data_IF_809458341755
#
_entry.id   IF_809458341755
#
_cell.length_a   1.000
_cell.length_b   1.000
_cell.length_c   1.000
_cell.angle_alpha   90.00
_cell.angle_beta   90.00
_cell.angle_gamma   90.00
#
_symmetry.space_group_name_H-M   'P 1'
#
loop_
_entity.id
_entity.type
_entity.pdbx_description
1 polymer ?
#
# COMPACT_ATOMS: atom_id res chain seq x y z
N UNK A 1 1.13 1.68 5.67
CA UNK A 1 0.64 0.30 5.30
C UNK A 1 1.48 -0.43 6.34
N UNK A 2 0.84 -1.18 7.42
CA UNK A 2 1.69 -1.44 8.47
C UNK A 2 1.18 -2.75 8.74
N UNK A 3 1.78 -3.86 9.38
CA UNK A 3 1.02 -5.06 9.95
C UNK A 3 0.17 -4.90 10.98
N UNK A 4 0.77 -4.11 11.83
CA UNK A 4 -0.16 -3.99 13.34
C UNK A 4 -0.48 -2.32 13.56
N UNK A 5 -1.73 -2.24 13.22
CA UNK A 5 -1.79 -0.33 13.26
C UNK A 5 -2.48 -0.07 14.81
N UNK A 6 -2.40 -1.02 15.43
CA UNK A 6 -2.42 -0.29 17.03
C UNK A 6 -0.95 -0.08 17.87
N UNK A 7 0.47 -0.19 17.41
CA UNK A 7 1.32 0.03 17.29
C UNK A 7 1.65 1.49 17.14
N UNK A 8 0.64 1.74 15.84
CA UNK A 8 0.86 3.48 15.71
C UNK A 8 0.53 4.37 17.10
N UNK A 9 1.28 5.48 17.07
CA UNK A 9 1.31 6.59 17.63
C UNK A 9 0.08 7.31 17.46
N UNK A 10 -1.16 7.95 18.93
CA UNK A 10 -2.49 8.68 18.54
C UNK A 10 -2.28 9.62 17.12
N UNK A 11 -0.94 10.70 17.33
CA UNK A 11 -0.93 11.42 16.27
C UNK A 11 -0.87 10.73 14.49
N UNK A 12 -0.07 9.47 14.38
CA UNK A 12 -0.12 8.55 13.13
C UNK A 12 -1.09 8.04 13.02
N UNK A 13 -1.87 7.69 13.69
CA UNK A 13 -3.18 7.03 14.05
C UNK A 13 -4.52 8.01 13.29
N UNK A 14 -4.58 9.33 13.52
CA UNK A 14 -5.61 10.24 13.78
C UNK A 14 -5.02 10.87 11.92
N UNK A 15 -4.26 10.39 11.50
CA UNK A 15 -3.35 11.05 10.21
C UNK A 15 -4.21 10.14 9.03
N UNK A 16 -3.69 8.71 9.55
CA UNK A 16 -4.92 7.94 8.45
C UNK A 16 -6.26 8.02 8.76
N UNK A 17 -6.28 7.84 9.82
CA UNK A 17 -8.48 7.53 10.14
C UNK A 17 -9.19 8.46 9.50
N UNK A 18 -8.75 9.51 9.12
CA UNK A 18 -9.24 11.08 8.50
C UNK A 18 -9.80 10.79 6.89
N UNK A 19 -9.30 9.81 6.68
CA UNK A 19 -8.68 9.69 5.49
C UNK A 19 -9.96 8.34 5.17
N UNK A 20 -10.68 7.45 6.28
CA UNK A 20 -11.57 6.54 6.19
C UNK A 20 -12.75 6.52 6.28
N UNK A 21 -13.32 6.49 5.24
CA UNK A 21 -15.04 6.67 5.70
C UNK A 21 -15.77 5.04 5.61
N UNK A 22 -15.72 5.24 7.79
CA UNK A 22 -16.40 3.67 7.87
C UNK A 22 -16.61 4.42 9.53
N UNK A 23 -17.89 4.28 9.52
CA UNK A 23 -18.67 4.48 10.90
C UNK A 23 -18.26 4.01 12.13
N UNK A 24 -17.62 2.28 12.07
CA UNK A 24 -16.59 2.12 12.94
C UNK A 24 -15.22 2.44 12.96
N UNK A 25 -14.46 3.09 14.13
CA UNK A 25 -13.88 3.51 13.77
C UNK A 25 -12.37 2.31 14.25
N UNK A 26 -12.85 1.17 15.00
CA UNK A 26 -12.31 0.04 15.23
C UNK A 26 -11.67 -0.78 13.81
N UNK A 27 -13.34 -0.49 12.78
CA UNK A 27 -13.10 -1.32 11.64
C UNK A 27 -12.12 -0.29 10.53
N UNK A 28 -11.98 0.83 10.57
CA UNK A 28 -11.12 1.51 9.72
C UNK A 28 -9.97 1.52 10.17
N UNK A 29 -9.25 1.37 11.31
CA UNK A 29 -8.23 0.83 11.79
C UNK A 29 -7.76 -0.17 10.93
N UNK A 30 -8.50 -1.49 11.33
CA UNK A 30 -8.17 -2.40 11.59
C UNK A 30 -8.22 -3.43 10.20
N UNK A 31 -9.06 -3.01 9.45
CA UNK A 31 -9.43 -3.43 8.43
C UNK A 31 -8.94 -2.54 6.70
N UNK A 32 -8.00 -2.69 6.19
CA UNK A 32 -7.98 -2.25 4.89
C UNK A 32 -8.40 -2.56 3.31
N UNK A 33 -9.44 -3.67 3.66
CA UNK A 33 -10.10 -4.32 2.64
C UNK A 33 -11.71 -4.07 2.93
N UNK A 34 -11.91 -2.95 4.12
CA UNK A 34 -12.94 -2.13 4.10
C UNK A 34 -13.06 -1.68 3.72
N UNK A 35 -14.03 -0.96 2.18
CA UNK A 35 -14.67 -0.04 1.69
C UNK A 35 -15.93 0.41 1.91
N UNK A 36 -16.48 1.62 2.39
CA UNK A 36 -17.51 2.08 2.91
C UNK A 36 -18.24 1.47 3.23
N UNK A 37 -18.03 0.57 4.30
CA UNK A 37 -18.35 -0.16 5.54
C UNK A 37 -18.49 -1.68 4.73
N UNK A 38 -18.49 -2.04 3.89
CA UNK A 38 -18.52 -3.21 3.19
C UNK A 38 -16.78 -3.94 2.70
N UNK A 39 -16.61 -4.90 3.77
CA UNK A 39 -15.89 -5.76 3.39
C UNK A 39 -15.27 -6.50 2.31
N UNK A 40 -14.81 -6.41 1.38
CA UNK A 40 -13.97 -7.14 0.12
C UNK A 40 -13.98 -8.54 0.60
N UNK A 41 -15.41 -9.26 0.34
CA UNK A 41 -15.17 -10.67 1.17
C UNK A 41 -14.71 -11.90 0.28
N UNK A 42 -13.51 -12.32 0.44
CA UNK A 42 -13.15 -13.40 -0.67
C UNK A 42 -13.95 -14.69 -0.64
N UNK A 43 -15.00 -14.70 -0.64
CA UNK A 43 -16.17 -15.86 -1.01
C UNK A 43 -15.73 -16.45 -2.64
N UNK A 44 -15.05 -16.49 -3.34
CA UNK A 44 -14.73 -16.87 -4.67
C UNK A 44 -13.73 -17.63 -4.64
N UNK A 45 -12.44 -17.59 -3.65
CA UNK A 45 -11.42 -18.20 -3.89
C UNK A 45 -10.44 -18.22 -2.26
N UNK A 46 -9.84 -19.19 -1.78
CA UNK A 46 -9.11 -18.81 -0.59
C UNK A 46 -8.01 -17.47 -0.93
N UNK A 47 -7.88 -16.66 0.62
CA UNK A 47 -6.76 -15.60 0.22
C UNK A 47 -5.75 -16.08 0.34
N UNK A 48 -4.82 -17.34 -0.28
CA UNK A 48 -3.59 -17.06 -0.30
C UNK A 48 -2.94 -16.06 -1.63
N UNK A 49 -1.60 -16.20 -1.65
CA UNK A 49 -0.64 -15.69 -2.47
C UNK A 49 -1.13 -16.09 -3.55
N UNK A 50 -1.94 -16.76 -3.85
CA UNK A 50 -2.53 -17.89 -5.28
C UNK A 50 -4.27 -16.55 -5.29
N UNK A 51 -4.58 -16.17 -4.37
CA UNK A 51 -5.83 -15.18 -4.81
C UNK A 51 -5.46 -14.62 -6.72
N UNK A 52 -6.09 -15.10 -7.46
CA UNK A 52 -6.00 -15.11 -8.72
C UNK A 52 -6.11 -13.67 -8.79
N UNK A 53 -6.94 -12.57 -8.13
CA UNK A 53 -6.63 -11.22 -8.17
C UNK A 53 -5.28 -10.47 -7.97
N UNK A 54 -4.25 -10.79 -7.54
CA UNK A 54 -3.21 -10.33 -7.22
C UNK A 54 -2.44 -10.19 -8.33
N UNK A 55 -2.15 -11.82 -8.60
CA UNK A 55 -1.43 -11.42 -10.07
C UNK A 55 -2.19 -10.69 -11.31
N UNK A 56 -3.55 -10.98 -11.55
CA UNK A 56 -4.35 -9.90 -12.27
C UNK A 56 -3.87 -8.77 -12.20
N UNK A 57 -3.98 -8.15 -10.98
CA UNK A 57 -3.98 -6.70 -11.07
C UNK A 57 -2.53 -6.24 -10.93
N UNK A 58 -1.01 -7.39 -10.65
CA UNK A 58 0.34 -7.08 -11.09
C UNK A 58 0.13 -6.99 -12.31
N UNK A 59 -0.64 -8.05 -13.20
CA UNK A 59 -0.02 -7.87 -14.74
C UNK A 59 -1.10 -6.74 -15.54
N UNK A 60 -1.58 -6.17 -14.91
CA UNK A 60 -2.58 -5.39 -15.57
C UNK A 60 -1.17 -4.04 -15.11
N UNK A 61 -1.10 -3.63 -14.17
CA UNK A 61 -0.21 -2.48 -13.31
C UNK A 61 1.31 -2.34 -14.04
N UNK A 62 1.62 -3.95 -14.55
CA UNK A 62 3.16 -4.07 -15.24
C UNK A 62 2.77 -3.67 -16.89
N UNK A 63 1.77 -3.98 -17.34
CA UNK A 63 1.75 -3.76 -18.83
C UNK A 63 1.13 -2.05 -19.05
N UNK A 64 0.43 -1.51 -17.97
CA UNK A 64 0.58 -0.08 -17.81
C UNK A 64 1.61 0.57 -17.88
N UNK A 65 2.59 -0.02 -16.92
CA UNK A 65 3.89 0.25 -17.00
C UNK A 65 5.19 0.05 -18.13
N UNK A 66 4.68 -0.99 -18.41
CA UNK A 66 5.76 -1.35 -19.95
C UNK A 66 5.21 -0.34 -20.74
N UNK A 67 3.90 0.04 -21.41
CA UNK A 67 3.56 0.90 -22.47
C UNK A 67 3.89 2.08 -22.07
N UNK A 68 3.32 3.04 -20.46
CA UNK A 68 4.36 4.17 -20.04
C UNK A 68 5.73 4.31 -20.71
N UNK A 69 6.60 3.18 -20.62
CA UNK A 69 8.39 3.02 -21.01
C UNK A 69 7.80 2.87 -22.79
N UNK A 70 7.26 2.15 -22.94
CA UNK A 70 7.45 2.63 -24.95
C UNK A 70 6.87 4.36 -24.81
N UNK A 71 5.95 4.45 -24.80
CA UNK A 71 5.61 5.85 -25.30
C UNK A 71 6.85 7.08 -24.68
N UNK A 72 7.61 6.92 -23.79
CA UNK A 72 8.70 8.16 -23.31
C UNK A 72 10.02 7.89 -24.42
N UNK A 73 10.10 6.32 -24.65
CA UNK A 73 10.98 6.47 -26.28
C UNK A 73 10.92 7.15 -27.49
N UNK A 74 9.44 7.69 -27.48
CA UNK A 74 8.67 8.04 -28.64
C UNK A 74 9.42 9.74 -28.76
N UNK A 75 9.87 10.07 -30.24
CA UNK A 75 10.50 11.19 -29.99
C UNK A 75 9.82 12.43 -29.63
N UNK A 76 10.42 13.56 -28.74
CA UNK A 76 9.66 14.40 -27.93
C UNK A 76 9.67 15.64 -29.24
N UNK A 77 8.49 16.47 -29.83
CA UNK A 77 8.05 17.32 -30.86
C UNK A 77 6.37 17.65 -30.05
N UNK A 78 6.31 18.80 -31.13
CA UNK A 78 5.04 19.18 -30.81
C UNK A 78 3.74 18.21 -31.07
N UNK A 79 3.96 17.28 -31.72
CA UNK A 79 3.05 16.73 -32.26
C UNK A 79 3.08 15.35 -31.06
N UNK A 80 3.94 15.03 -30.48
CA UNK A 80 4.08 13.82 -29.71
C UNK A 80 4.07 14.46 -27.72
N UNK A 81 4.23 15.37 -27.60
CA UNK A 81 4.39 15.82 -26.50
C UNK A 81 3.36 15.27 -25.73
N UNK A 82 2.38 15.47 -25.92
CA UNK A 82 1.00 14.49 -25.27
C UNK A 82 1.02 13.02 -24.87
N UNK A 83 1.94 12.07 -25.89
CA UNK A 83 2.50 10.80 -25.28
C UNK A 83 3.45 11.10 -24.45
N UNK A 84 4.47 11.50 -23.71
CA UNK A 84 4.96 11.91 -22.49
C UNK A 84 3.89 12.01 -21.19
N UNK A 85 3.19 13.01 -21.76
CA UNK A 85 1.69 13.31 -20.52
C UNK A 85 0.80 12.33 -20.26
N UNK A 86 0.85 11.18 -21.30
CA UNK A 86 -0.19 9.89 -21.21
C UNK A 86 0.57 9.00 -20.65
N UNK A 87 1.99 8.67 -20.90
CA UNK A 87 2.96 7.98 -20.16
C UNK A 87 3.07 8.25 -18.48
N UNK A 88 3.33 9.29 -18.29
CA UNK A 88 2.91 9.91 -16.69
C UNK A 88 1.94 9.65 -16.22
N UNK A 89 0.24 9.70 -17.23
CA UNK A 89 -0.99 9.02 -16.42
C UNK A 89 -0.90 8.07 -15.70
N UNK A 90 -0.07 6.86 -16.93
CA UNK A 90 -0.42 5.76 -17.06
C UNK A 90 1.02 5.32 -15.76
N UNK A 91 1.82 5.59 -15.46
CA UNK A 91 2.35 5.30 -14.38
C UNK A 91 1.93 5.61 -13.32
N UNK A 92 0.94 6.89 -12.96
CA UNK A 92 -0.05 7.25 -11.72
C UNK A 92 -0.70 6.03 -11.57
N UNK A 93 -1.46 5.79 -12.44
CA UNK A 93 -2.42 4.74 -12.83
C UNK A 93 -1.73 3.29 -12.21
N UNK A 94 -0.71 2.97 -12.52
CA UNK A 94 -0.20 1.54 -12.24
C UNK A 94 1.00 1.64 -10.52
N UNK A 95 0.70 3.12 -10.22
CA UNK A 95 1.28 2.65 -8.77
C UNK A 95 0.11 2.53 -8.00
N UNK A 96 -1.09 3.33 -8.26
CA UNK A 96 -1.80 3.54 -7.47
C UNK A 96 -2.63 1.46 -7.30
N UNK A 97 -2.60 1.02 -8.45
CA UNK A 97 -3.37 -0.33 -8.45
C UNK A 97 -2.19 -1.40 -8.00
N UNK A 98 -1.31 -0.74 -7.36
CA UNK A 98 -0.06 -1.54 -6.91
C UNK A 98 -0.12 -1.78 -5.17
N UNK A 99 -0.28 -0.56 -5.20
CA UNK A 99 -1.12 0.32 -3.63
C UNK A 99 -2.44 -0.57 -3.30
N UNK A 100 -3.44 -0.11 -3.61
CA UNK A 100 -4.38 -1.08 -3.62
C UNK A 100 -4.43 -2.50 -3.76
N UNK A 101 -3.58 -3.28 -4.33
CA UNK A 101 -3.42 -4.05 -4.34
C UNK A 101 -2.13 -5.25 -3.25
N UNK A 102 -1.45 -3.69 -2.36
CA UNK A 102 -0.37 -4.42 -1.69
C UNK A 102 -1.14 -4.65 -0.19
N UNK A 103 -2.36 -3.37 -0.24
CA UNK A 103 -3.27 -3.12 1.20
C UNK A 103 -4.08 -4.34 1.16
N UNK A 104 -4.75 -4.90 -0.27
CA UNK A 104 -5.19 -6.61 0.17
C UNK A 104 -4.37 -7.13 0.21
N UNK A 105 -3.40 -7.47 -0.21
CA UNK A 105 -2.12 -8.56 0.38
C UNK A 105 -1.95 -8.81 1.39
N UNK A 106 -1.82 -7.63 1.96
CA UNK A 106 -1.55 -7.47 3.71
C UNK A 106 -2.37 -7.78 4.16
N UNK A 107 -3.79 -7.38 4.07
CA UNK A 107 -4.99 -7.86 4.56
C UNK A 107 -4.93 -9.09 5.00
N UNK A 108 -4.97 -9.53 4.00
CA UNK A 108 -5.29 -11.55 3.51
C UNK A 108 -3.89 -12.17 4.55
N UNK A 109 -2.56 -11.46 4.93
CA UNK A 109 -1.90 -11.75 5.58
C UNK A 109 -2.36 -11.74 7.24
N UNK A 110 -2.89 -10.39 7.36
CA UNK A 110 -3.36 -9.73 8.69
C UNK A 110 -4.44 -10.78 9.05
N UNK A 111 -5.59 -11.34 8.20
CA UNK A 111 -6.71 -12.21 8.85
C UNK A 111 -6.02 -13.76 8.83
N UNK A 112 -4.85 -14.29 8.34
CA UNK A 112 -4.21 -15.84 8.58
C UNK A 112 -3.90 -15.10 9.83
N UNK A 113 -2.51 -14.17 10.29
CA UNK A 113 -1.93 -14.45 11.14
C UNK A 113 -2.78 -13.45 12.49
N UNK A 114 -4.14 -13.49 12.46
CA UNK A 114 -5.28 -12.74 13.66
C UNK A 114 -4.25 -13.35 15.08
N UNK A 115 -4.42 -14.85 15.05
CA UNK A 115 -4.14 -15.13 16.62
C UNK A 115 -2.83 -14.77 17.35
N UNK A 116 -1.95 -15.05 16.46
CA UNK A 116 -0.17 -14.45 16.68
C UNK A 116 -0.26 -13.07 16.65
N UNK A 117 -1.12 -12.32 15.79
CA UNK A 117 -0.93 -10.64 16.06
C UNK A 117 -1.56 -10.01 17.07
N UNK A 118 -2.73 -10.89 17.43
CA UNK A 118 -3.34 -10.25 18.59
C UNK A 118 -2.87 -10.99 19.93
N UNK A 119 -1.79 -12.14 19.45
CA UNK A 119 -1.22 -12.29 21.45
C UNK A 119 -0.44 -11.73 21.59
N UNK A 120 0.85 -12.07 22.67
CA UNK A 120 1.80 -10.99 23.31
C UNK A 120 2.53 -11.16 22.49
N UNK A 121 3.72 -9.58 22.52
CA UNK A 121 4.66 -9.68 21.46
C UNK A 121 6.14 -10.85 22.00
N UNK A 122 6.05 -11.66 20.88
CA UNK A 122 7.16 -12.88 21.75
C UNK A 122 8.21 -12.48 21.14
N UNK A 123 9.44 -12.92 22.61
CA UNK A 123 10.82 -13.18 22.18
C UNK A 123 11.54 -14.22 21.30
N UNK A 124 12.02 -13.59 20.34
CA UNK A 124 12.83 -14.52 19.05
C UNK A 124 13.69 -15.56 19.93
N UNK A 125 13.70 -16.82 20.10
CA UNK A 125 14.23 -17.88 20.30
C UNK A 125 16.00 -17.75 19.77
N UNK A 126 16.99 -17.71 20.35
CA UNK A 126 18.03 -17.77 20.36
C UNK A 126 18.42 -19.49 19.24
N UNK A 127 17.51 -19.84 19.26
CA UNK A 127 17.83 -21.55 18.37
C UNK A 127 17.07 -21.19 16.62
N UNK A 128 18.02 -21.27 16.06
CA UNK A 128 18.06 -21.47 14.91
C UNK A 128 16.73 -22.12 13.90
N UNK A 129 15.91 -21.81 13.61
CA UNK A 129 14.53 -22.76 12.86
C UNK A 129 14.58 -22.46 11.57
N UNK A 130 14.28 -23.99 10.91
CA UNK A 130 14.33 -23.74 9.32
C UNK A 130 12.75 -23.63 9.05
N UNK A 131 12.05 -23.73 10.20
CA UNK A 131 10.73 -23.81 9.84
C UNK A 131 9.99 -21.80 10.46
N UNK A 132 10.30 -21.21 9.60
CA UNK A 132 9.50 -19.99 10.03
C UNK A 132 8.18 -19.59 9.58
N UNK A 133 7.25 -18.64 10.18
CA UNK A 133 6.00 -18.36 9.30
C UNK A 133 6.51 -18.13 7.79
N UNK A 134 5.84 -18.69 6.72
CA UNK A 134 6.22 -17.72 5.58
C UNK A 134 5.59 -16.95 5.25
N UNK A 135 4.38 -16.19 6.15
CA UNK A 135 3.60 -14.71 6.17
C UNK A 135 4.06 -13.59 6.42
N UNK A 136 5.40 -13.89 7.39
CA UNK A 136 5.83 -12.85 7.22
C UNK A 136 7.31 -12.72 5.91
N UNK A 137 7.67 -13.47 5.55
CA UNK A 137 8.39 -12.98 4.26
C UNK A 137 7.33 -12.54 3.36
N UNK A 138 6.02 -13.40 3.11
CA UNK A 138 5.11 -12.92 2.25
C UNK A 138 4.72 -10.80 2.83
N UNK A 139 4.80 -10.76 3.71
CA UNK A 139 4.16 -9.13 4.35
C UNK A 139 5.82 -8.63 4.13
N UNK A 140 7.30 -9.04 4.52
CA UNK A 140 7.97 -8.38 4.27
C UNK A 140 8.31 -7.94 2.58
N UNK A 141 8.04 -8.77 1.30
CA UNK A 141 8.07 -8.53 0.07
C UNK A 141 7.13 -7.35 0.02
N UNK A 142 5.37 -7.78 -0.03
CA UNK A 142 4.44 -7.03 -0.08
C UNK A 142 4.81 -5.31 0.20
N UNK A 143 5.42 -5.43 1.67
CA UNK A 143 5.74 -3.55 2.40
C UNK A 143 6.80 -3.08 1.29
N UNK A 144 7.97 -4.31 1.05
CA UNK A 144 9.11 -3.30 0.67
C UNK A 144 8.89 -3.08 -0.52
N UNK A 145 8.07 -3.67 -1.40
CA UNK A 145 7.17 -3.36 -2.70
C UNK A 145 6.53 -2.07 -2.72
N UNK A 146 5.89 -2.13 -1.71
CA UNK A 146 4.68 -0.83 -1.12
C UNK A 146 5.38 0.28 -0.98
N UNK A 147 7.14 0.12 -0.01
CA UNK A 147 7.61 1.46 0.45
C UNK A 147 8.23 1.89 -0.61
N UNK A 148 8.97 0.98 -1.97
CA UNK A 148 9.44 1.51 -3.21
C UNK A 148 8.62 1.90 -4.34
N UNK A 149 7.41 1.68 -4.46
CA UNK A 149 6.13 1.82 -5.40
C UNK A 149 5.52 3.57 -4.66
N UNK A 150 5.46 3.52 -3.21
CA UNK A 150 5.43 5.06 -2.87
C UNK A 150 6.21 6.04 -2.76
N UNK A 151 7.92 5.78 -2.64
CA UNK A 151 8.88 6.56 -3.49
C UNK A 151 8.80 6.78 -4.96
N UNK A 152 8.25 6.49 -5.51
CA UNK A 152 8.11 6.29 -7.06
C UNK A 152 7.02 6.54 -7.28
N UNK A 153 6.14 6.54 -6.41
CA UNK A 153 4.67 7.87 -6.18
C UNK A 153 5.37 8.97 -6.37
N UNK A 154 6.01 9.58 -5.20
CA UNK A 154 6.64 10.77 -4.52
C UNK A 154 7.24 11.36 -6.02
N UNK A 155 8.12 10.41 -6.30
CA UNK A 155 9.04 11.29 -7.93
C UNK A 155 8.36 11.84 -8.67
N UNK A 156 7.09 10.32 -8.77
CA UNK A 156 6.39 10.70 -10.29
C UNK A 156 5.46 12.46 -9.74
N UNK A 157 4.68 12.48 -8.58
CA UNK A 157 4.19 13.60 -8.53
C UNK A 157 4.60 14.69 -8.24
N UNK A 158 6.52 14.97 -7.87
CA UNK A 158 7.24 16.06 -7.57
C UNK A 158 7.37 16.55 -9.11
N UNK A 159 7.65 15.24 -10.05
CA UNK A 159 8.40 15.60 -11.56
C UNK A 159 6.73 15.31 -12.84
N UNK A 160 5.79 16.74 -11.84
CA UNK A 160 4.28 17.34 -12.37
C UNK A 160 3.35 16.17 -12.48
N UNK A 161 3.64 14.98 -12.02
CA UNK A 161 2.15 14.28 -11.86
C UNK A 161 1.15 15.01 -10.86
N UNK A 162 1.50 15.81 -10.46
CA UNK A 162 0.47 16.32 -8.97
C UNK A 162 -0.06 17.10 -9.70
N UNK A 163 0.19 17.90 -10.79
CA UNK A 163 -0.94 18.57 -11.87
C UNK A 163 -2.09 17.56 -12.63
N UNK A 164 -1.54 16.33 -12.39
CA UNK A 164 -2.97 15.07 -13.13
C UNK A 164 -3.94 14.69 -12.27
N UNK A 165 -3.91 15.32 -10.90
CA UNK A 165 -4.18 14.44 -9.67
C UNK A 165 -5.56 15.62 -9.30
N UNK A 166 -6.84 15.50 -9.33
CA UNK A 166 -7.92 16.37 -8.84
C UNK A 166 -7.74 16.73 -7.85
N UNK A 167 -7.34 17.51 -6.85
CA UNK A 167 -7.67 17.77 -5.26
C UNK A 167 -8.24 19.39 -4.73
N UNK A 168 -8.95 18.76 -4.10
CA UNK A 168 -10.00 19.51 -3.30
C UNK A 168 -8.84 20.98 -2.42
N UNK A 169 -9.82 22.24 -2.67
CA UNK A 169 -9.10 23.25 -2.38
C UNK A 169 -8.57 23.17 -0.64
N UNK A 170 -8.15 23.83 -0.13
CA UNK A 170 -7.84 24.10 1.23
C UNK A 170 -8.94 24.31 1.98
N UNK A 171 -8.64 23.44 3.42
CA UNK A 171 -9.69 23.33 4.05
C UNK A 171 -11.35 22.60 3.42
N UNK A 172 -11.19 22.09 2.32
CA UNK A 172 -12.50 21.30 1.75
C UNK A 172 -12.33 20.24 1.57
N UNK A 173 -11.20 19.40 1.85
CA UNK A 173 -11.18 18.25 1.65
C UNK A 173 -12.25 17.09 2.79
N UNK A 174 -12.40 15.91 2.41
CA UNK A 174 -13.25 15.29 3.15
C UNK A 174 -12.35 13.93 2.64
N UNK A 175 -12.92 12.56 3.28
CA UNK A 175 -12.68 11.16 3.11
C UNK A 175 -12.75 10.77 1.44
N UNK A 176 -13.24 11.52 1.00
CA UNK A 176 -13.57 11.17 -0.79
C UNK A 176 -12.54 12.07 -1.67
N UNK A 177 -12.18 13.09 -0.99
CA UNK A 177 -11.24 14.58 -2.46
C UNK A 177 -10.38 13.80 -1.10
N UNK A 178 -8.78 14.10 -2.45
CA UNK A 178 -7.36 14.36 -1.93
C UNK A 178 -7.01 16.21 -1.94
N UNK A 179 -6.44 16.03 -0.55
CA UNK A 179 -5.93 17.32 -0.01
C UNK A 179 -4.68 18.13 -0.75
N UNK A 180 -4.60 19.11 -0.78
CA UNK A 180 -4.26 20.03 -1.63
C UNK A 180 -2.46 19.58 -1.23
N UNK A 181 -2.22 18.86 0.19
CA UNK A 181 -0.62 18.69 0.16
C UNK A 181 -0.30 17.35 0.15
N UNK A 182 -1.16 16.66 -0.72
CA UNK A 182 -0.82 15.09 -1.01
C UNK A 182 0.79 14.51 -0.67
N UNK A 183 1.57 15.47 -1.60
CA UNK A 183 2.82 15.29 -1.87
C UNK A 183 3.84 15.13 0.06
N UNK A 184 3.08 15.88 0.72
CA UNK A 184 3.88 15.88 2.27
C UNK A 184 3.08 14.17 3.08
N UNK A 185 1.70 14.28 2.82
CA UNK A 185 1.25 13.08 3.23
C UNK A 185 1.47 11.75 2.60
N UNK A 186 2.16 11.61 1.46
CA UNK A 186 2.95 10.34 1.11
C UNK A 186 4.38 10.50 1.88
N UNK A 187 5.19 11.44 1.85
CA UNK A 187 6.25 11.64 2.48
C UNK A 187 5.94 11.16 4.22
N UNK A 188 4.76 11.19 4.61
CA UNK A 188 4.23 11.02 6.22
C UNK A 188 4.04 9.62 6.19
N UNK A 189 3.47 9.00 5.06
CA UNK A 189 3.20 7.82 4.79
C UNK A 189 4.66 6.81 4.86
N UNK A 190 4.99 7.34 4.43
CA UNK A 190 6.79 6.83 3.76
C UNK A 190 7.26 6.45 5.11
N UNK A 191 7.31 7.67 6.10
CA UNK A 191 8.06 7.77 7.46
C UNK A 191 7.52 6.74 8.48
N UNK A 192 6.04 6.79 8.14
CA UNK A 192 5.23 5.99 9.48
C UNK A 192 5.66 4.33 8.82
N UNK A 193 5.77 4.32 7.68
CA UNK A 193 6.20 2.96 7.19
C UNK A 193 7.30 2.45 7.36
N UNK A 194 8.44 3.34 7.84
CA UNK A 194 9.67 2.54 7.76
C UNK A 194 9.76 2.94 9.63
N UNK A 195 8.79 3.89 9.93
CA UNK A 195 9.08 3.50 11.91
C UNK A 195 9.01 2.10 11.96
N UNK A 196 7.90 1.59 11.65
CA UNK A 196 7.09 0.32 11.94
C UNK A 196 7.86 -0.89 11.24
N UNK A 197 8.34 -0.76 10.71
CA UNK A 197 9.73 -1.81 9.72
C UNK A 197 9.74 -3.46 10.28
N UNK A 198 10.10 -3.02 11.30
CA UNK A 198 10.22 -4.36 12.48
C UNK A 198 9.22 -5.01 13.67
N UNK A 199 7.87 -3.99 13.06
CA UNK A 199 6.90 -4.78 14.14
C UNK A 199 6.61 -5.83 13.89
N UNK A 200 6.36 -6.10 12.48
CA UNK A 200 5.59 -8.12 12.54
C UNK A 200 6.75 -9.01 13.11
N UNK A 201 8.32 -8.86 13.14
CA UNK A 201 8.85 -9.77 13.81
C UNK A 201 8.95 -9.89 15.44
N UNK A 202 8.25 -8.92 15.64
CA UNK A 202 7.72 -9.15 17.24
C UNK A 202 6.56 -10.29 17.69
N UNK A 203 6.07 -10.39 16.38
CA UNK A 203 4.79 -11.06 16.99
C UNK A 203 4.83 -12.53 15.52
N UNK A 204 5.51 -12.79 14.71
CA UNK A 204 5.77 -13.11 13.74
C UNK A 204 7.50 -14.06 13.54
N UNK A 205 7.49 -15.24 13.54
CA UNK A 205 9.16 -16.13 13.27
C UNK A 205 9.51 -15.93 11.76
N UNK A 206 10.58 -15.26 11.75
CA UNK A 206 11.71 -15.31 10.30
C UNK A 206 12.12 -16.86 10.47
N UNK A 207 12.04 -17.15 9.18
CA UNK A 207 12.84 -18.65 8.70
C UNK A 207 14.08 -17.83 9.23
N UNK A 208 15.24 -18.73 9.87
CA UNK A 208 16.86 -18.22 10.10
C UNK A 208 16.52 -17.03 11.10
N UNK A 209 17.22 -16.84 11.85
CA UNK A 209 18.07 -15.87 13.00
C UNK A 209 19.35 -16.87 13.67
#
# INVERSE_FOLDING_TARGET
MVIKPDLLTPEEEAFFLSYIFNIHEHEAREDYIDLAGSRLVPDCLPPTRDDPRIPAIHGVAAQLRETAGMLETMPDNDDTSWLYRLALSLRLWANLLRTSNNFYGVQLIRDRCREALNGPPRIPSKIPTWTGDPHLLAFNEIRREEYDNAYELLTLLEDGGITRIVRAPVGEADAFTLEPELIEHLRRKIAVMRAHWLDGERYLTSPFK
#
